data_IF_061298689934
#
_entry.id   IF_061298689934
#
_cell.length_a   1.000
_cell.length_b   1.000
_cell.length_c   1.000
_cell.angle_alpha   90.00
_cell.angle_beta   90.00
_cell.angle_gamma   90.00
#
_symmetry.space_group_name_H-M   'P 1'
#
loop_
_entity.id
_entity.type
_entity.pdbx_description
1 polymer ?
#
# COMPACT_ATOMS: atom_id res chain seq x y z
N UNK A 1 -20.41 14.71 8.15
CA UNK A 1 -20.45 13.54 7.17
C UNK A 1 -19.83 13.40 6.01
N UNK A 2 -19.22 12.38 5.97
CA UNK A 2 -18.72 11.48 4.63
C UNK A 2 -20.01 10.90 4.29
N UNK A 3 -19.91 11.11 3.22
CA UNK A 3 -21.12 10.34 1.89
C UNK A 3 -20.21 9.59 0.88
N UNK A 4 -20.69 8.20 0.89
CA UNK A 4 -19.61 7.48 -0.11
C UNK A 4 -20.52 8.01 -1.50
N UNK A 5 -19.73 7.37 -2.54
CA UNK A 5 -20.45 6.96 -3.91
C UNK A 5 -21.19 5.92 -4.31
N UNK A 6 -22.75 5.83 -4.08
CA UNK A 6 -23.46 5.06 -4.46
C UNK A 6 -23.07 4.39 -5.40
N UNK A 7 -22.49 4.69 -6.40
CA UNK A 7 -22.28 3.78 -7.93
C UNK A 7 -20.87 3.04 -8.05
N UNK A 8 -20.25 3.86 -7.33
CA UNK A 8 -18.54 2.69 -7.01
C UNK A 8 -19.24 1.87 -5.75
N UNK A 9 -20.04 1.99 -4.58
CA UNK A 9 -19.96 1.10 -3.47
C UNK A 9 -21.45 -0.11 -4.30
N UNK A 10 -21.95 0.24 -4.71
CA UNK A 10 -22.66 -0.85 -6.08
C UNK A 10 -22.03 -1.73 -6.69
N UNK A 11 -20.78 -1.14 -7.20
CA UNK A 11 -19.81 -1.75 -8.46
C UNK A 11 -18.90 -3.02 -7.47
N UNK A 12 -18.41 -2.21 -6.37
CA UNK A 12 -17.41 -3.28 -5.60
C UNK A 12 -18.68 -3.88 -4.71
N UNK A 13 -19.62 -3.94 -4.37
CA UNK A 13 -20.43 -4.84 -3.82
C UNK A 13 -21.00 -6.00 -4.76
N UNK A 14 -21.24 -5.84 -5.64
CA UNK A 14 -21.08 -6.46 -7.21
C UNK A 14 -19.95 -7.59 -7.48
N UNK A 15 -18.42 -7.07 -7.54
CA UNK A 15 -17.15 -7.22 -8.10
C UNK A 15 -16.80 -8.14 -6.57
N UNK A 16 -16.98 -8.00 -4.76
CA UNK A 16 -16.54 -8.84 -4.09
C UNK A 16 -17.58 -9.98 -4.32
N UNK A 17 -18.73 -9.92 -4.83
CA UNK A 17 -19.66 -11.56 -5.17
C UNK A 17 -18.84 -11.96 -6.06
N UNK A 18 -18.36 -11.48 -7.15
CA UNK A 18 -17.85 -12.51 -7.85
C UNK A 18 -16.66 -12.47 -7.80
N UNK A 19 -16.09 -11.86 -7.14
CA UNK A 19 -13.96 -12.20 -6.91
C UNK A 19 -14.25 -12.24 -5.24
N UNK A 20 -14.54 -13.41 -4.67
CA UNK A 20 -14.73 -13.33 -2.84
C UNK A 20 -13.30 -13.58 -2.75
N UNK A 21 -13.33 -13.41 -1.52
CA UNK A 21 -11.91 -13.61 -0.16
C UNK A 21 -11.03 -14.70 -0.83
N UNK A 22 -9.70 -14.47 -1.22
CA UNK A 22 -8.86 -16.04 -1.86
C UNK A 22 -8.33 -16.07 -0.13
N UNK A 23 -8.69 -17.34 0.71
CA UNK A 23 -8.29 -17.16 2.43
C UNK A 23 -6.62 -18.28 1.83
N UNK A 24 -6.32 -18.37 0.49
CA UNK A 24 -5.56 -20.15 -0.08
C UNK A 24 -5.79 -21.11 0.85
N UNK A 25 -4.54 -21.77 0.51
CA UNK A 25 -4.69 -23.30 1.29
C UNK A 25 -3.94 -23.13 2.38
N UNK A 26 -4.72 -23.27 3.68
CA UNK A 26 -4.00 -23.18 5.10
C UNK A 26 -2.91 -22.00 4.98
N UNK A 27 -1.71 -21.89 5.49
CA UNK A 27 -0.57 -20.95 5.42
C UNK A 27 -0.43 -20.20 4.05
N UNK A 28 -0.49 -20.90 2.99
CA UNK A 28 -0.53 -20.21 1.68
C UNK A 28 -1.70 -19.01 0.92
N UNK A 29 -1.72 -17.92 1.72
CA UNK A 29 -2.53 -17.12 1.38
C UNK A 29 -1.73 -16.35 0.04
N UNK A 30 -2.73 -15.65 -0.72
CA UNK A 30 -1.79 -14.56 -1.91
C UNK A 30 -1.37 -13.24 -0.80
N UNK A 31 -0.46 -12.92 -1.82
CA UNK A 31 0.02 -11.57 -1.06
C UNK A 31 -1.05 -10.46 -0.88
N UNK A 32 -1.64 -10.58 -1.98
CA UNK A 32 -2.64 -9.27 -2.32
C UNK A 32 -4.11 -10.19 -3.04
N UNK A 33 -5.07 -9.41 -2.60
CA UNK A 33 -5.91 -9.93 -2.89
C UNK A 33 -6.44 -9.43 -4.25
N UNK A 34 -7.37 -9.69 -5.59
CA UNK A 34 -7.75 -9.06 -6.44
C UNK A 34 -8.34 -8.11 -6.58
N UNK A 35 -7.62 -7.15 -7.19
CA UNK A 35 -8.26 -5.57 -7.02
C UNK A 35 -9.15 -5.22 -9.26
N UNK A 36 -9.95 -4.31 -8.56
CA UNK A 36 -10.88 -3.83 -9.41
C UNK A 36 -9.87 -3.04 -10.20
N UNK A 37 -10.70 -2.80 -11.72
CA UNK A 37 -10.14 -1.82 -12.30
C UNK A 37 -11.45 -1.03 -12.56
N UNK A 38 -12.01 -0.08 -12.42
CA UNK A 38 -13.59 0.81 -12.55
C UNK A 38 -13.11 1.34 -13.71
N UNK A 39 -14.15 0.95 -14.97
CA UNK A 39 -14.35 1.95 -16.48
C UNK A 39 -14.34 3.18 -15.86
N UNK A 40 -13.33 3.99 -16.68
CA UNK A 40 -13.23 5.33 -16.73
C UNK A 40 -14.50 6.34 -17.16
N UNK A 41 -16.07 5.79 -17.51
CA UNK A 41 -16.71 6.61 -17.29
C UNK A 41 -17.36 6.58 -16.04
N UNK A 42 -17.14 5.48 -15.21
CA UNK A 42 -17.48 5.47 -13.83
C UNK A 42 -16.62 6.74 -12.68
N UNK A 43 -15.46 6.53 -12.96
CA UNK A 43 -14.25 7.28 -12.30
C UNK A 43 -14.67 8.65 -12.59
N UNK A 44 -14.74 9.56 -13.79
CA UNK A 44 -14.64 10.59 -14.44
C UNK A 44 -16.32 11.18 -13.99
N UNK A 45 -17.42 10.08 -13.96
CA UNK A 45 -18.62 10.42 -13.44
C UNK A 45 -18.89 10.70 -11.81
N UNK A 46 -17.86 9.79 -10.80
CA UNK A 46 -17.26 10.43 -9.87
C UNK A 46 -16.60 11.19 -9.07
N UNK A 47 -15.79 11.91 -10.12
CA UNK A 47 -14.58 13.17 -9.67
C UNK A 47 -15.85 14.18 -10.26
N UNK A 48 -16.69 13.92 -10.90
CA UNK A 48 -17.96 15.73 -11.05
C UNK A 48 -18.57 15.75 -9.80
N UNK A 49 -18.63 14.64 -9.06
CA UNK A 49 -19.44 14.15 -7.67
C UNK A 49 -18.39 15.12 -6.09
N UNK A 50 -17.47 14.60 -6.56
CA UNK A 50 -16.39 14.97 -5.38
C UNK A 50 -14.98 15.25 -5.97
N UNK A 51 -14.50 16.43 -5.33
CA UNK A 51 -13.02 16.86 -4.98
C UNK A 51 -12.09 15.81 -4.35
N UNK A 52 -12.86 14.59 -4.25
CA UNK A 52 -11.33 13.62 -3.50
C UNK A 52 -12.14 12.05 -3.82
N UNK A 53 -10.91 11.39 -3.65
CA UNK A 53 -10.49 9.83 -3.82
C UNK A 53 -9.68 9.15 -2.71
N UNK A 54 -10.23 8.22 -2.32
CA UNK A 54 -9.63 7.50 -1.41
C UNK A 54 -9.29 5.76 -2.07
N UNK A 55 -8.06 5.77 -1.89
CA UNK A 55 -7.50 4.14 -2.43
C UNK A 55 -6.95 3.16 -1.05
N UNK A 56 -7.90 2.27 -1.15
CA UNK A 56 -7.07 1.52 -0.62
C UNK A 56 -6.22 -0.01 -0.67
N UNK A 57 -4.58 0.04 -0.22
CA UNK A 57 -4.20 -1.37 -0.60
C UNK A 57 -4.25 -1.99 0.80
N UNK A 58 -4.44 -2.99 0.41
CA UNK A 58 -4.07 -4.24 1.28
C UNK A 58 -3.30 -5.39 0.68
N UNK A 59 -2.47 -6.05 1.80
CA UNK A 59 -1.53 -7.05 1.72
C UNK A 59 -1.75 -7.66 3.14
N UNK A 60 -1.55 -9.27 2.32
CA UNK A 60 -1.89 -10.33 3.54
C UNK A 60 -0.13 -10.11 4.31
N UNK A 61 -0.66 -9.89 5.83
CA UNK A 61 1.03 -10.09 6.50
C UNK A 61 0.51 -11.40 7.45
N UNK A 62 2.02 -11.85 8.12
CA UNK A 62 2.01 -13.11 9.33
C UNK A 62 2.88 -14.14 8.63
N UNK A 63 3.13 -14.93 9.65
CA UNK A 63 4.52 -15.58 9.56
C UNK A 63 4.45 -16.44 7.98
N UNK A 64 5.24 -16.23 7.66
CA UNK A 64 5.80 -16.77 6.24
C UNK A 64 4.81 -15.98 5.36
N UNK A 65 4.83 -14.18 5.98
CA UNK A 65 4.57 -13.53 4.62
C UNK A 65 5.78 -12.56 4.61
N UNK A 66 7.39 -12.75 4.43
CA UNK A 66 7.80 -11.77 3.97
C UNK A 66 7.83 -10.97 2.14
N UNK A 67 7.91 -9.64 2.53
CA UNK A 67 8.05 -9.28 0.76
C UNK A 67 8.82 -10.05 -0.09
N UNK A 68 8.57 -10.71 -1.37
CA UNK A 68 8.93 -11.21 -2.68
C UNK A 68 8.85 -9.63 -3.31
N UNK A 69 9.91 -9.49 -4.27
CA UNK A 69 9.81 -8.45 -5.50
C UNK A 69 9.08 -8.25 -6.47
N UNK A 70 8.13 -9.05 -6.22
CA UNK A 70 6.93 -9.31 -7.32
C UNK A 70 5.95 -8.28 -6.91
N UNK A 71 5.12 -8.04 -8.03
CA UNK A 71 3.96 -7.49 -7.92
C UNK A 71 2.63 -8.25 -7.12
N UNK A 72 1.99 -7.16 -6.87
CA UNK A 72 1.05 -7.73 -5.87
C UNK A 72 1.75 -8.35 -4.38
N UNK A 73 3.21 -8.09 -3.92
CA UNK A 73 3.36 -8.39 -2.89
C UNK A 73 4.27 -6.67 -2.19
N UNK A 74 5.31 -6.70 -2.59
CA UNK A 74 6.84 -5.54 -2.19
C UNK A 74 6.01 -4.48 -3.68
N UNK A 75 6.00 -4.58 -4.87
CA UNK A 75 5.45 -3.71 -5.76
C UNK A 75 3.88 -3.56 -5.94
N UNK A 76 3.34 -2.95 -6.72
CA UNK A 76 2.05 -2.72 -6.71
C UNK A 76 1.57 -3.63 -7.86
N UNK A 77 0.31 -4.24 -7.99
CA UNK A 77 0.04 -4.84 -9.23
C UNK A 77 -0.33 -4.21 -10.02
N UNK A 78 -1.02 -5.12 -10.92
CA UNK A 78 -0.76 -4.23 -12.40
C UNK A 78 -2.31 -3.25 -12.53
N UNK A 79 -3.34 -3.85 -11.91
CA UNK A 79 -4.68 -3.66 -11.55
C UNK A 79 -4.46 -1.91 -10.66
N UNK A 80 -3.76 -1.84 -9.51
CA UNK A 80 -3.31 -1.39 -7.85
C UNK A 80 -3.15 0.27 -8.81
N UNK A 81 -2.11 -0.43 -9.74
CA UNK A 81 -1.24 1.13 -10.69
C UNK A 81 -2.16 1.62 -11.41
N UNK A 82 -2.85 0.99 -12.29
CA UNK A 82 -3.90 1.23 -13.40
C UNK A 82 -4.78 2.08 -12.65
N UNK A 83 -5.29 1.87 -11.74
CA UNK A 83 -6.65 2.14 -10.84
C UNK A 83 -5.83 3.73 -10.31
N UNK A 84 -4.80 3.74 -9.60
CA UNK A 84 -4.02 5.33 -9.64
C UNK A 84 -3.64 5.95 -10.08
N UNK A 85 -3.44 5.43 -11.30
CA UNK A 85 -3.17 6.35 -12.59
C UNK A 85 -4.34 6.77 -13.00
N UNK A 86 -5.86 6.13 -12.75
CA UNK A 86 -7.19 6.05 -13.17
C UNK A 86 -7.76 7.74 -12.37
N UNK A 87 -7.07 7.24 -10.95
CA UNK A 87 -8.05 8.25 -9.91
C UNK A 87 -7.36 9.75 -10.07
N UNK A 88 -6.22 9.71 -10.14
CA UNK A 88 -5.08 11.41 -10.59
C UNK A 88 -5.30 11.81 -11.52
N UNK A 89 -5.95 10.92 -12.74
CA UNK A 89 -6.18 11.51 -13.78
C UNK A 89 -7.51 12.61 -13.78
N UNK A 90 -8.22 11.67 -13.00
CA UNK A 90 -9.97 12.46 -12.96
C UNK A 90 -10.34 13.45 -11.67
N UNK A 91 -9.38 13.08 -10.67
CA UNK A 91 -9.43 13.34 -9.49
C UNK A 91 -9.07 14.61 -9.15
N UNK A 92 -9.01 15.80 -8.26
CA UNK A 92 -7.82 16.59 -7.79
C UNK A 92 -7.16 16.17 -6.64
N UNK A 93 -7.75 15.46 -5.77
CA UNK A 93 -7.42 14.93 -4.67
C UNK A 93 -6.90 13.67 -4.37
N UNK A 94 -5.92 12.91 -5.13
CA UNK A 94 -6.18 11.00 -4.27
C UNK A 94 -5.26 11.11 -2.94
N UNK A 95 -5.78 10.02 -2.34
CA UNK A 95 -5.07 9.67 -1.21
C UNK A 95 -5.34 8.12 -1.13
N UNK A 96 -3.93 7.63 -1.08
CA UNK A 96 -3.77 5.95 -0.78
C UNK A 96 -3.43 5.85 0.50
N UNK A 97 -4.40 4.65 1.24
CA UNK A 97 -4.16 4.30 2.36
C UNK A 97 -3.67 3.06 2.53
N UNK A 98 -2.77 2.50 2.76
CA UNK A 98 -1.90 1.21 3.13
C UNK A 98 -2.49 0.56 4.31
N UNK A 99 -3.05 -0.62 4.01
CA UNK A 99 -3.02 -1.30 4.89
C UNK A 99 -2.24 -2.48 4.62
N UNK A 100 -1.54 -2.65 5.12
CA UNK A 100 0.01 -3.75 5.04
C UNK A 100 0.38 -4.02 6.52
N UNK A 101 1.16 -5.03 6.38
CA UNK A 101 2.30 -5.40 7.39
C UNK A 101 3.52 -4.88 7.42
N UNK A 102 3.93 -5.05 5.82
CA UNK A 102 5.52 -4.83 5.79
C UNK A 102 5.50 -2.81 4.94
N UNK A 103 6.57 -2.84 4.49
CA UNK A 103 6.88 -1.56 3.95
C UNK A 103 6.95 -2.14 2.74
N UNK A 104 6.30 -1.19 1.34
CA UNK A 104 6.13 -1.31 -0.14
C UNK A 104 6.65 -0.89 -0.51
N UNK A 105 7.17 -0.70 -1.79
CA UNK A 105 7.50 0.08 -3.06
C UNK A 105 6.21 1.30 -3.03
N UNK A 106 7.48 2.52 -2.48
CA UNK A 106 6.37 3.79 -2.67
C UNK A 106 6.94 4.56 -4.33
N UNK A 107 7.32 4.34 -5.16
CA UNK A 107 8.05 4.86 -6.34
C UNK A 107 6.71 5.59 -7.44
N UNK A 108 5.83 4.75 -7.36
CA UNK A 108 4.45 4.64 -7.69
C UNK A 108 4.01 6.30 -7.05
N UNK A 109 3.86 6.05 -5.78
CA UNK A 109 3.57 8.04 -5.48
C UNK A 109 3.78 8.95 -6.09
N UNK A 110 5.32 9.15 -6.70
CA UNK A 110 5.97 10.10 -6.99
C UNK A 110 5.42 10.11 -8.68
N UNK A 111 5.42 9.03 -8.86
CA UNK A 111 4.99 8.80 -10.62
C UNK A 111 4.05 9.39 -10.66
N UNK A 112 2.87 8.39 -10.19
CA UNK A 112 1.48 9.55 -10.29
C UNK A 112 1.14 10.16 -9.84
N UNK A 113 1.54 11.33 -9.29
CA UNK A 113 1.68 12.60 -8.18
C UNK A 113 0.87 12.44 -7.31
N UNK A 114 0.60 10.81 -6.35
CA UNK A 114 -0.39 10.88 -5.45
C UNK A 114 -0.16 12.17 -4.54
N UNK A 115 -1.50 13.03 -3.67
CA UNK A 115 -1.26 13.75 -3.03
C UNK A 115 -1.01 13.48 -1.70
N UNK A 116 -1.59 12.00 -1.41
CA UNK A 116 -1.15 11.72 -0.07
C UNK A 116 -1.12 10.47 -0.25
N UNK A 117 -0.33 9.38 0.96
CA UNK A 117 -0.06 8.19 1.15
C UNK A 117 -0.37 7.90 2.73
N UNK A 118 -0.82 7.46 3.32
CA UNK A 118 -1.49 7.23 5.04
C UNK A 118 -1.23 5.28 5.07
N UNK A 119 0.19 5.01 5.76
CA UNK A 119 0.32 4.02 6.12
C UNK A 119 -0.85 3.78 7.62
N UNK A 120 -1.53 3.10 7.43
CA UNK A 120 -2.07 2.25 8.74
C UNK A 120 -1.95 1.04 9.48
N UNK A 121 -1.18 0.32 8.70
CA UNK A 121 -1.06 -0.69 9.33
C UNK A 121 -1.68 -2.16 8.63
N UNK A 122 -1.57 -3.04 10.36
CA UNK A 122 -2.72 -3.66 10.52
C UNK A 122 -3.17 -3.08 11.91
N UNK A 123 -4.03 -2.34 11.80
CA UNK A 123 -5.29 -2.15 12.93
C UNK A 123 -5.74 -3.31 14.13
N UNK A 124 -5.86 -2.66 15.11
CA UNK A 124 -6.47 -3.82 16.02
C UNK A 124 -7.95 -3.61 15.54
N UNK A 125 -8.89 -4.06 16.98
CA UNK A 125 -10.22 -3.70 16.69
C UNK A 125 -10.79 -2.62 16.03
N UNK A 126 -10.30 -1.57 16.83
CA UNK A 126 -10.66 -0.45 16.63
C UNK A 126 -10.02 0.45 14.98
N UNK A 127 -9.17 -0.21 14.65
CA UNK A 127 -8.33 -0.13 13.37
C UNK A 127 -8.80 0.65 12.63
N UNK A 128 -10.12 0.45 12.03
CA UNK A 128 -10.98 1.08 10.95
C UNK A 128 -11.71 2.33 11.36
N UNK A 129 -12.15 2.21 12.74
CA UNK A 129 -12.72 3.82 13.30
C UNK A 129 -11.81 4.40 13.37
N UNK A 130 -10.36 4.44 13.77
CA UNK A 130 -9.03 5.10 13.80
C UNK A 130 -8.77 5.95 12.54
N UNK A 131 -8.66 5.00 11.61
CA UNK A 131 -8.30 5.71 10.34
C UNK A 131 -9.32 6.33 9.73
N UNK A 132 -10.58 6.16 9.69
CA UNK A 132 -11.89 6.95 9.48
C UNK A 132 -11.98 8.13 10.10
N UNK A 133 -11.18 8.41 11.53
CA UNK A 133 -11.27 9.66 12.05
C UNK A 133 -10.28 10.08 11.95
N UNK A 134 -9.20 9.66 11.40
CA UNK A 134 -7.64 10.44 10.76
C UNK A 134 -8.41 11.38 9.41
N UNK A 135 -8.45 10.30 8.41
CA UNK A 135 -9.14 10.58 7.29
C UNK A 135 -10.83 12.00 7.19
N UNK A 136 -11.40 11.61 8.05
CA UNK A 136 -12.43 12.31 8.06
C UNK A 136 -12.11 13.84 9.36
N UNK A 137 -10.59 14.35 9.80
CA UNK A 137 -10.29 15.17 10.09
C UNK A 137 -10.64 15.15 11.43
N UNK A 138 -11.11 14.26 11.95
CA UNK A 138 -11.46 14.35 13.44
C UNK A 138 -10.32 14.28 14.72
N UNK A 139 -9.28 13.56 14.25
CA UNK A 139 -8.15 13.25 14.77
C UNK A 139 -6.86 13.77 13.57
N UNK A 140 -5.79 13.52 14.47
CA UNK A 140 -4.51 14.12 13.70
C UNK A 140 -3.78 12.85 13.91
N UNK A 141 -3.34 12.94 12.29
CA UNK A 141 -2.18 11.57 12.03
C UNK A 141 -0.22 11.80 12.85
N UNK A 142 -0.19 11.43 13.86
CA UNK A 142 1.11 11.79 14.33
C UNK A 142 1.69 10.57 14.89
N UNK A 143 1.29 9.70 14.10
CA UNK A 143 2.29 8.87 14.02
C UNK A 143 3.57 8.66 12.74
N UNK A 144 5.04 8.61 13.24
CA UNK A 144 5.98 8.62 12.09
C UNK A 144 6.13 7.10 11.24
N UNK A 145 6.58 7.28 10.31
CA UNK A 145 6.94 5.88 9.79
C UNK A 145 8.00 5.12 10.58
N UNK A 146 7.86 3.97 10.61
CA UNK A 146 8.58 3.37 11.30
C UNK A 146 10.11 2.19 10.42
N UNK A 147 10.19 2.43 9.75
CA UNK A 147 11.09 2.57 8.79
C UNK A 147 11.38 3.59 7.78
N UNK A 148 12.89 2.91 6.73
CA UNK A 148 13.23 3.95 5.95
C UNK A 148 12.89 3.25 4.86
N UNK A 149 11.89 3.60 3.67
CA UNK A 149 11.83 3.46 2.75
C UNK A 149 12.85 3.58 1.44
N UNK A 150 12.97 2.84 1.18
CA UNK A 150 14.35 2.71 -0.17
C UNK A 150 13.58 2.96 -1.81
N UNK A 151 14.20 3.30 -2.68
CA UNK A 151 14.04 3.29 -4.53
C UNK A 151 13.73 1.73 -4.71
N UNK A 152 14.45 1.27 -4.32
CA UNK A 152 14.34 -0.51 -4.40
C UNK A 152 14.32 -1.36 -3.30
N UNK A 153 13.91 -2.48 -3.40
CA UNK A 153 14.20 -3.80 -2.03
C UNK A 153 15.38 -3.78 -1.89
N UNK A 154 16.57 -3.95 -3.30
CA UNK A 154 17.76 -4.63 -3.44
C UNK A 154 18.59 -3.43 -2.88
N UNK A 155 18.10 -2.19 -2.32
CA UNK A 155 19.03 -1.12 -1.86
C UNK A 155 19.67 -1.72 -0.30
N UNK A 156 18.31 -2.73 0.29
CA UNK A 156 18.47 -2.82 1.54
C UNK A 156 19.86 -3.75 2.02
N UNK A 157 20.87 -3.36 2.61
CA UNK A 157 22.01 -4.56 2.90
C UNK A 157 21.86 -6.49 2.78
N UNK A 158 20.44 -6.40 3.92
CA UNK A 158 19.91 -7.66 3.79
C UNK A 158 19.57 -8.51 2.86
N UNK A 159 18.95 -7.91 1.79
CA UNK A 159 18.38 -8.56 1.01
C UNK A 159 19.34 -9.34 0.36
N UNK A 160 20.19 -9.43 -0.13
CA UNK A 160 21.30 -10.45 -0.57
C UNK A 160 21.25 -11.25 0.14
N UNK A 161 21.31 -11.50 1.24
CA UNK A 161 21.18 -12.26 2.33
C UNK A 161 20.26 -13.48 3.19
N UNK A 162 18.99 -12.63 2.28
CA UNK A 162 17.67 -12.90 3.01
C UNK A 162 17.10 -13.96 2.45
N UNK A 163 16.52 -15.23 2.50
CA UNK A 163 15.91 -16.26 2.25
C UNK A 163 17.31 -17.22 1.89
N UNK A 164 18.72 -16.90 2.17
CA UNK A 164 19.60 -17.94 2.04
C UNK A 164 20.00 -19.49 2.85
N UNK A 165 19.53 -20.76 2.54
CA UNK A 165 18.90 -21.37 2.57
C UNK A 165 20.49 -22.01 3.92
N UNK A 166 21.78 -22.03 3.18
CA UNK A 166 22.90 -22.58 3.57
C UNK A 166 24.03 -21.88 4.45
N UNK A 167 24.05 -20.68 4.30
CA UNK A 167 24.36 -19.40 5.16
C UNK A 167 23.51 -18.37 5.40
N UNK A 168 23.16 -17.97 6.60
CA UNK A 168 22.53 -16.17 6.66
C UNK A 168 23.70 -15.39 6.78
N UNK A 169 24.65 -14.46 6.62
CA UNK A 169 25.35 -13.54 7.02
C UNK A 169 24.58 -12.29 6.86
N UNK A 170 25.09 -12.00 8.17
CA UNK A 170 24.56 -10.88 8.70
C UNK A 170 25.19 -9.55 8.56
N UNK A 171 25.18 -8.89 7.51
CA UNK A 171 25.47 -7.68 6.84
C UNK A 171 25.31 -6.45 7.14
N UNK A 172 24.55 -5.95 7.89
CA UNK A 172 23.46 -4.73 8.35
C UNK A 172 24.21 -4.43 9.54
N UNK A 173 24.95 -5.16 10.53
CA UNK A 173 25.78 -4.98 11.90
C UNK A 173 24.73 -3.76 12.54
N UNK A 174 25.62 -2.62 12.90
CA UNK A 174 25.03 -1.74 13.50
C UNK A 174 24.26 -0.93 12.57
N UNK A 175 24.46 -0.89 11.43
CA UNK A 175 23.70 -0.28 10.52
C UNK A 175 22.49 -0.46 10.26
N UNK A 176 21.96 -1.22 10.83
CA UNK A 176 20.38 -1.74 10.21
C UNK A 176 19.48 -0.50 9.85
N UNK A 177 18.43 -0.45 8.94
CA UNK A 177 17.54 0.71 8.90
C UNK A 177 18.07 2.12 8.40
N UNK A 178 17.40 2.89 8.93
CA UNK A 178 18.18 4.12 8.27
C UNK A 178 19.17 4.49 8.94
N UNK A 179 20.30 3.95 9.83
CA UNK A 179 21.26 4.02 10.22
C UNK A 179 22.36 4.31 8.79
N UNK A 180 21.78 2.72 7.81
CA UNK A 180 22.68 2.67 6.75
C UNK A 180 22.21 3.64 5.77
N UNK A 181 21.44 3.86 5.53
CA UNK A 181 20.94 5.14 4.73
C UNK A 181 21.51 6.23 4.72
N UNK A 182 21.10 7.03 6.15
CA UNK A 182 22.01 8.00 6.78
C UNK A 182 23.45 8.13 6.94
N UNK A 183 24.11 6.84 6.48
CA UNK A 183 25.53 6.74 6.73
C UNK A 183 26.36 6.72 5.30
N UNK A 184 25.96 6.01 4.37
CA UNK A 184 26.31 5.12 3.30
C UNK A 184 25.27 5.33 1.89
N UNK A 185 23.92 5.61 2.21
CA UNK A 185 23.03 5.46 0.90
C UNK A 185 22.32 6.29 1.07
N UNK A 186 22.35 7.76 1.45
CA UNK A 186 21.20 8.16 1.58
C UNK A 186 20.21 9.20 0.34
N UNK A 187 21.02 8.62 -1.00
CA UNK A 187 20.37 9.17 -2.56
C UNK A 187 19.60 7.72 -2.65
N UNK A 188 19.32 6.75 -1.62
CA UNK A 188 18.59 5.83 -2.53
C UNK A 188 17.28 5.86 -1.73
N UNK A 189 16.88 6.74 -0.53
CA UNK A 189 15.75 6.62 0.10
C UNK A 189 14.73 7.76 -0.69
N UNK A 190 13.70 7.13 -0.58
CA UNK A 190 12.33 7.75 -1.27
C UNK A 190 11.83 8.36 0.09
N UNK A 191 11.78 7.60 1.42
CA UNK A 191 10.79 8.23 2.56
C UNK A 191 11.80 7.82 3.79
#
# INVERSE_FOLDING_TARGET
>A
HVVLNEEIEKFYDKWIKQNPFDAGDGWVQPWSQKEAVLDDKIVEKAAKESEKAIMIIGRTAGESKDNTPDKGSYMLSDEEYKMIEKLTKYFKNVCVVLNVGNIIDMTWAEELNVDAVMYVWHGGQEGGTAAADVLCGKRYPSGKLTDTIAYSIEDYPSYKGFENVDEVVYTDDIFVGYRYFETFAKERVIY
#
